data_IF_665973939487
#
_entry.id   IF_665973939487
#
_cell.length_a   1.000
_cell.length_b   1.000
_cell.length_c   1.000
_cell.angle_alpha   90.00
_cell.angle_beta   90.00
_cell.angle_gamma   90.00
#
_symmetry.space_group_name_H-M   'P 1'
#
loop_
_entity.id
_entity.type
_entity.pdbx_description
1 polymer ?
#
# COMPACT_ATOMS: atom_id res chain seq x y z
N UNK A 1 13.21 -13.51 5.18
CA UNK A 1 14.92 -14.49 4.28
C UNK A 1 16.03 -13.22 4.50
N UNK A 2 16.62 -13.65 4.84
CA UNK A 2 18.30 -12.17 4.83
C UNK A 2 17.99 -11.65 3.32
N UNK A 3 18.46 -12.97 2.33
CA UNK A 3 18.17 -13.18 0.75
C UNK A 3 17.00 -12.07 -0.10
N UNK A 4 16.33 -12.40 0.61
CA UNK A 4 14.82 -11.62 0.54
C UNK A 4 15.33 -10.14 0.50
N UNK A 5 15.81 -9.85 1.70
CA UNK A 5 15.92 -7.82 2.24
C UNK A 5 16.83 -7.66 1.50
N UNK A 6 18.02 -8.64 1.29
CA UNK A 6 19.09 -7.81 0.53
C UNK A 6 18.95 -7.81 -0.82
N UNK A 7 17.99 -8.68 -1.93
CA UNK A 7 17.28 -7.82 -3.25
C UNK A 7 16.39 -7.04 -3.07
N UNK A 8 15.50 -6.99 -1.65
CA UNK A 8 14.57 -5.38 -1.83
C UNK A 8 15.54 -4.31 -1.25
N UNK A 9 16.46 -4.50 -0.57
CA UNK A 9 17.72 -3.21 -0.60
C UNK A 9 18.38 -2.81 -1.57
N UNK A 10 18.98 -4.05 -2.52
CA UNK A 10 19.79 -3.68 -3.89
C UNK A 10 18.76 -3.16 -5.09
N UNK A 11 17.28 -3.19 -4.71
CA UNK A 11 15.60 -2.75 -5.70
C UNK A 11 15.69 -1.09 -5.37
N UNK A 12 16.20 -0.81 -3.97
CA UNK A 12 15.84 0.59 -3.58
C UNK A 12 17.08 1.44 -3.92
N UNK A 13 18.16 1.31 -4.09
CA UNK A 13 19.37 1.81 -4.57
C UNK A 13 18.91 2.84 -5.44
N UNK A 14 19.19 3.77 -5.98
CA UNK A 14 19.36 4.45 -7.11
C UNK A 14 20.57 4.76 -7.90
N UNK A 15 20.46 4.12 -8.77
CA UNK A 15 21.43 4.09 -9.83
C UNK A 15 21.19 5.11 -11.15
N UNK A 16 21.98 5.43 -12.04
CA UNK A 16 21.61 6.34 -13.33
C UNK A 16 21.13 5.63 -14.19
N UNK A 17 20.95 4.63 -14.40
CA UNK A 17 20.50 3.67 -15.70
C UNK A 17 19.12 2.97 -14.84
N UNK A 18 19.10 3.05 -13.53
CA UNK A 18 17.48 2.52 -13.17
C UNK A 18 16.39 3.14 -13.00
N UNK A 19 15.65 3.51 -13.91
CA UNK A 19 14.44 4.10 -13.49
C UNK A 19 13.56 4.15 -12.58
N UNK A 20 13.33 2.53 -12.18
CA UNK A 20 12.41 2.52 -10.99
C UNK A 20 13.48 2.25 -9.51
N UNK A 21 12.70 3.31 -8.68
CA UNK A 21 13.11 2.69 -7.45
C UNK A 21 12.14 2.12 -6.07
N UNK A 22 12.22 0.80 -6.05
CA UNK A 22 11.63 0.49 -4.92
C UNK A 22 11.42 1.33 -3.94
N UNK A 23 10.26 1.22 -3.42
CA UNK A 23 9.84 2.14 -2.01
C UNK A 23 9.59 1.40 -0.93
N UNK A 24 8.64 0.52 -1.46
CA UNK A 24 8.26 -0.67 -0.43
C UNK A 24 7.73 -1.80 -0.91
N UNK A 25 7.02 -2.62 0.12
CA UNK A 25 5.57 -4.03 -0.18
C UNK A 25 4.81 -3.16 0.83
N UNK A 26 3.53 -3.60 0.23
CA UNK A 26 2.48 -4.22 1.45
C UNK A 26 2.14 -5.38 2.08
N UNK A 27 1.39 -5.71 2.90
CA UNK A 27 1.26 -7.02 3.76
C UNK A 27 0.68 -7.79 2.65
N UNK A 28 0.55 -7.71 1.00
CA UNK A 28 -0.14 -8.98 0.70
C UNK A 28 0.94 -9.35 -0.66
N UNK A 29 2.15 -8.50 -0.17
CA UNK A 29 3.32 -9.03 -1.32
C UNK A 29 3.30 -8.01 -2.83
N UNK A 30 2.62 -7.26 -2.79
CA UNK A 30 2.41 -5.96 -4.08
C UNK A 30 3.77 -5.11 -3.55
N UNK A 31 4.77 -4.68 -4.53
CA UNK A 31 5.72 -3.58 -4.85
C UNK A 31 5.42 -2.32 -5.36
N UNK A 32 5.80 -1.61 -5.01
CA UNK A 32 5.48 -0.71 -4.85
C UNK A 32 6.60 0.62 -5.60
N UNK A 33 6.83 1.27 -6.61
CA UNK A 33 7.90 1.90 -7.44
C UNK A 33 7.45 3.28 -7.64
N UNK A 34 8.68 4.01 -7.53
CA UNK A 34 8.90 5.31 -8.22
C UNK A 34 9.90 5.29 -8.54
N UNK A 35 9.60 5.96 -10.09
CA UNK A 35 10.03 6.56 -11.47
C UNK A 35 10.21 7.87 -11.40
N UNK A 36 11.00 8.71 -11.96
CA UNK A 36 11.46 10.14 -12.52
C UNK A 36 10.61 10.16 -13.89
N UNK A 37 9.68 11.31 -14.23
CA UNK A 37 8.90 11.29 -15.48
C UNK A 37 9.48 11.63 -16.75
N UNK A 38 11.00 12.62 -16.01
CA UNK A 38 12.27 13.03 -17.13
C UNK A 38 13.04 13.22 -16.27
N UNK A 39 14.21 13.27 -17.10
CA UNK A 39 15.33 14.02 -16.37
C UNK A 39 15.37 15.15 -16.16
N UNK A 40 15.09 15.41 -14.64
CA UNK A 40 15.02 17.08 -14.03
C UNK A 40 13.81 17.35 -13.80
N UNK A 41 12.46 16.62 -14.06
CA UNK A 41 11.09 16.97 -13.38
C UNK A 41 11.07 16.72 -11.99
N UNK A 42 10.23 17.59 -11.48
CA UNK A 42 10.10 17.64 -9.93
C UNK A 42 8.64 16.56 -9.43
N UNK A 43 7.97 15.99 -10.88
CA UNK A 43 7.11 15.02 -10.99
C UNK A 43 7.53 13.71 -10.60
N UNK A 44 7.13 12.65 -9.99
CA UNK A 44 7.77 11.10 -9.94
C UNK A 44 6.28 10.42 -10.41
N UNK A 45 5.74 9.46 -11.39
CA UNK A 45 5.03 8.72 -11.49
C UNK A 45 5.53 7.57 -10.03
N UNK A 46 4.23 7.03 -10.04
CA UNK A 46 4.32 5.91 -8.93
C UNK A 46 3.13 4.65 -9.25
N UNK A 47 3.99 3.45 -9.50
CA UNK A 47 3.32 2.33 -9.81
C UNK A 47 3.48 1.41 -8.86
N UNK A 48 2.60 0.19 -9.04
CA UNK A 48 2.45 -0.80 -8.14
C UNK A 48 2.83 -2.40 -9.10
N UNK A 49 3.59 -3.22 -8.49
CA UNK A 49 3.71 -4.61 -9.77
C UNK A 49 3.04 -5.53 -8.13
N UNK A 50 1.79 -6.28 -8.86
CA UNK A 50 1.02 -7.21 -8.46
C UNK A 50 1.68 -8.43 -7.90
N UNK A 51 1.72 -9.40 -7.03
CA UNK A 51 2.08 -10.21 -6.97
C UNK A 51 1.23 -11.47 -7.67
N UNK A 52 0.26 -10.95 -7.70
CA UNK A 52 -0.71 -12.11 -8.55
C UNK A 52 -0.83 -11.28 -9.57
N UNK A 53 -1.28 -12.17 -11.26
CA UNK A 53 -1.22 -11.43 -12.22
C UNK A 53 -2.54 -11.35 -12.29
N UNK A 54 -3.56 -10.65 -12.58
CA UNK A 54 -4.43 -10.57 -13.09
C UNK A 54 -5.00 -9.90 -14.32
N UNK A 55 -5.89 -10.13 -15.06
CA UNK A 55 -6.51 -9.15 -16.29
C UNK A 55 -6.86 -7.85 -15.41
N UNK A 56 -6.60 -7.25 -16.67
CA UNK A 56 -6.91 -5.64 -16.39
C UNK A 56 -8.64 -5.62 -16.19
N UNK A 57 -9.33 -6.39 -16.43
CA UNK A 57 -11.09 -6.42 -16.32
C UNK A 57 -11.25 -6.90 -14.92
N UNK A 58 -9.93 -7.36 -14.20
CA UNK A 58 -10.28 -7.99 -12.64
C UNK A 58 -9.45 -7.27 -11.60
N UNK A 59 -9.27 -6.07 -12.03
CA UNK A 59 -8.46 -4.43 -11.14
C UNK A 59 -9.58 -4.05 -10.52
N UNK A 60 -9.61 -3.84 -9.17
CA UNK A 60 -10.32 -3.43 -8.60
C UNK A 60 -9.78 -2.17 -7.43
N UNK A 61 -9.86 -1.44 -7.29
CA UNK A 61 -9.25 -0.22 -6.19
C UNK A 61 -8.56 -0.46 -5.18
N UNK A 62 -10.23 -1.23 -4.53
CA UNK A 62 -10.27 -2.00 -3.19
C UNK A 62 -8.98 -2.61 -2.64
N UNK A 63 -8.25 -3.38 -3.71
CA UNK A 63 -7.34 -4.12 -2.91
C UNK A 63 -5.59 -3.45 -2.60
N UNK A 64 -5.84 -2.56 -2.86
CA UNK A 64 -4.46 -1.47 -2.45
C UNK A 64 -4.74 -0.97 -0.91
N UNK A 65 -3.91 -1.30 -0.17
CA UNK A 65 -4.33 -0.54 1.21
C UNK A 65 -4.76 1.04 1.13
N UNK A 66 -5.42 1.85 1.76
CA UNK A 66 -5.33 2.86 1.79
C UNK A 66 -4.50 4.10 2.25
N UNK A 67 -3.37 3.65 3.12
CA UNK A 67 -2.03 3.90 3.07
C UNK A 67 -1.31 3.99 1.67
N UNK A 68 -1.04 2.98 1.14
CA UNK A 68 -0.27 2.88 -0.18
C UNK A 68 -1.27 3.58 -1.18
N UNK A 69 -2.60 3.66 -1.40
CA UNK A 69 -3.75 4.46 -2.70
C UNK A 69 -2.93 6.23 -2.34
N UNK A 70 -2.99 6.82 -1.11
CA UNK A 70 -2.43 7.45 -0.47
C UNK A 70 -1.02 8.34 -0.99
N UNK A 71 -0.30 7.70 -0.84
CA UNK A 71 0.83 7.56 -1.62
C UNK A 71 0.98 7.78 -2.80
N UNK A 72 0.43 6.50 -3.42
CA UNK A 72 0.38 6.38 -5.04
C UNK A 72 -0.33 7.81 -5.82
N UNK A 73 -1.52 8.30 -5.18
CA UNK A 73 -2.11 9.61 -5.59
C UNK A 73 -1.35 11.13 -5.34
N UNK A 74 0.19 10.32 -4.59
CA UNK A 74 0.59 12.22 -4.08
C UNK A 74 0.58 12.81 -3.02
N UNK A 75 -0.94 12.13 -2.16
CA UNK A 75 -1.21 12.94 -0.96
C UNK A 75 -0.32 13.04 0.31
N UNK A 76 0.61 11.32 -0.13
CA UNK A 76 1.38 11.19 1.22
C UNK A 76 2.83 11.35 0.79
N UNK A 77 4.21 11.89 1.41
CA UNK A 77 5.31 11.74 0.80
C UNK A 77 6.11 10.88 0.97
N UNK A 78 6.00 10.53 1.96
CA UNK A 78 6.61 8.95 2.86
C UNK A 78 5.68 8.00 2.00
N UNK A 79 6.36 6.68 1.72
CA UNK A 79 5.89 5.62 1.78
C UNK A 79 5.48 4.52 2.85
N UNK A 80 4.10 4.18 3.44
CA UNK A 80 3.44 3.73 4.11
C UNK A 80 4.78 2.37 4.97
N UNK A 81 4.76 2.02 6.30
CA UNK A 81 5.66 1.05 6.85
C UNK A 81 4.85 0.04 7.07
N UNK A 82 5.60 -1.39 7.01
CA UNK A 82 4.84 -2.56 7.51
C UNK A 82 3.92 -1.86 9.23
N UNK A 83 5.13 -1.74 9.99
CA UNK A 83 3.60 -1.77 11.25
C UNK A 83 2.61 -0.85 11.14
N UNK A 84 2.89 -0.07 10.37
CA UNK A 84 1.33 0.94 10.12
C UNK A 84 0.30 0.81 9.50
N UNK A 85 0.65 -0.24 8.71
CA UNK A 85 -0.32 -1.11 7.70
C UNK A 85 -1.00 -2.16 8.95
N UNK A 86 0.15 -3.05 9.45
CA UNK A 86 -0.34 -4.02 10.78
C UNK A 86 -1.55 -3.38 11.69
N UNK A 87 -0.90 -1.99 12.40
CA UNK A 87 -1.71 -1.37 13.26
C UNK A 87 -3.28 -0.42 12.80
N UNK A 88 -3.07 -0.58 11.23
CA UNK A 88 -4.59 -0.47 10.68
C UNK A 88 -5.36 -1.16 10.83
N UNK A 89 -4.81 -2.57 10.59
CA UNK A 89 -5.45 -3.63 10.17
C UNK A 89 -6.40 -3.70 12.09
N UNK A 90 -5.56 -3.65 12.79
CA UNK A 90 -6.00 -4.24 13.98
C UNK A 90 -7.06 -2.87 14.48
N UNK A 91 -6.72 -1.56 13.87
CA UNK A 91 -8.18 -0.71 14.46
C UNK A 91 -9.02 -0.76 13.48
N UNK A 92 -9.34 -1.17 12.22
CA UNK A 92 -10.43 -1.96 11.46
C UNK A 92 -10.93 -2.77 12.05
N UNK A 93 -10.31 -4.08 13.11
CA UNK A 93 -10.97 -5.03 13.78
C UNK A 93 -11.61 -4.58 14.61
N UNK A 94 -10.98 -3.31 15.83
CA UNK A 94 -11.36 -2.89 16.77
C UNK A 94 -12.68 -2.33 16.56
N UNK A 95 -12.67 -1.66 15.30
CA UNK A 95 -14.12 -0.46 14.88
C UNK A 95 -15.54 -1.70 14.47
N UNK A 96 -14.95 -2.71 13.69
CA UNK A 96 -15.96 -3.44 12.98
C UNK A 96 -16.69 -4.06 14.54
N UNK A 97 -15.54 -4.51 15.33
CA UNK A 97 -16.42 -5.29 16.55
C UNK A 97 -17.32 -3.95 17.39
N UNK A 98 -16.78 -2.86 17.02
CA UNK A 98 -17.38 -1.25 17.98
C UNK A 98 -19.08 -1.13 16.78
N UNK A 99 -19.00 -1.09 15.83
CA UNK A 99 -19.87 -0.98 15.09
C UNK A 99 -21.35 -1.87 15.47
N UNK A 100 -20.44 -3.37 15.87
CA UNK A 100 -21.36 -4.48 15.86
C UNK A 100 -22.39 -4.13 16.96
N UNK A 101 -21.50 -3.97 18.16
CA UNK A 101 -21.60 -3.57 19.24
C UNK A 101 -23.05 -2.77 19.11
N UNK A 102 -22.61 -1.34 18.47
CA UNK A 102 -23.75 -0.76 18.98
C UNK A 102 -24.97 -1.10 17.91
N UNK A 103 -25.24 -1.45 16.96
CA UNK A 103 -25.77 -2.40 16.04
C UNK A 103 -26.99 -3.01 16.73
N UNK A 104 -26.25 -3.74 17.49
CA UNK A 104 -26.87 -4.19 18.77
C UNK A 104 -27.73 -4.10 19.63
N UNK A 105 -27.00 -2.77 20.18
CA UNK A 105 -27.78 -2.11 20.98
C UNK A 105 -29.07 -1.11 20.47
N UNK A 106 -29.32 -0.41 19.03
CA UNK A 106 -30.02 0.01 18.53
C UNK A 106 -31.01 -1.02 17.92
N UNK A 107 -30.33 -2.24 17.60
CA UNK A 107 -31.75 -3.13 17.06
C UNK A 107 -32.27 -3.29 18.66
N UNK A 108 -31.69 -3.29 19.76
CA UNK A 108 -32.56 -4.17 20.86
C UNK A 108 -33.67 -2.71 21.69
N UNK A 109 -33.34 -1.18 21.05
CA UNK A 109 -33.66 -0.22 21.56
C UNK A 109 -35.39 0.04 20.65
N UNK A 110 -35.25 -0.36 19.49
CA UNK A 110 -36.69 -0.56 18.61
C UNK A 110 -37.21 -2.00 18.80
N UNK A 111 -37.17 -2.97 19.16
CA UNK A 111 -37.92 -4.04 19.63
C UNK A 111 -38.64 -3.69 21.25
#
# INVERSE_FOLDING_TARGET
>A
GIIRTAYMQWKSLRFPWRRDVFRGMDLEGNMYFERAFNVGSRRTRRHVMYRERFAVSEFRDDRIPVQWQAWMRHTRIDAPTAEELLADIERRQQMDMNVRMLQEREQRAIE
#
